data_IF_692033862139
#
_entry.id   IF_692033862139
#
_cell.length_a   1.000
_cell.length_b   1.000
_cell.length_c   1.000
_cell.angle_alpha   90.00
_cell.angle_beta   90.00
_cell.angle_gamma   90.00
#
_symmetry.space_group_name_H-M   'P 1'
#
loop_
_entity.id
_entity.type
_entity.pdbx_description
1 polymer ?
#
# COMPACT_ATOMS: atom_id res chain seq x y z
N UNK A 1 25.43 60.45 -8.17
CA UNK A 1 23.96 60.06 -7.32
C UNK A 1 23.65 58.34 -8.27
N UNK A 2 24.09 56.92 -7.02
CA UNK A 2 23.79 56.07 -7.42
C UNK A 2 22.39 54.94 -7.21
N UNK A 3 21.31 54.89 -8.47
CA UNK A 3 20.47 54.44 -7.90
C UNK A 3 20.02 53.11 -7.11
N UNK A 4 19.55 52.68 -6.27
CA UNK A 4 19.76 51.51 -5.02
C UNK A 4 18.89 50.18 -6.69
N UNK A 5 19.38 49.20 -6.83
CA UNK A 5 19.28 48.14 -6.89
C UNK A 5 18.39 47.67 -6.08
N UNK A 6 16.78 47.19 -7.38
CA UNK A 6 16.00 46.25 -5.99
C UNK A 6 16.32 45.14 -6.47
N UNK A 7 17.09 44.24 -5.50
CA UNK A 7 17.18 43.40 -5.74
C UNK A 7 15.99 42.52 -5.09
N UNK A 8 14.59 42.58 -5.21
CA UNK A 8 13.82 41.58 -5.58
C UNK A 8 13.61 40.30 -6.14
N UNK A 9 13.14 39.08 -5.13
CA UNK A 9 13.13 38.19 -5.91
C UNK A 9 12.05 38.11 -6.91
N UNK A 10 12.22 37.66 -8.07
CA UNK A 10 11.10 37.38 -8.88
C UNK A 10 10.41 36.78 -8.08
N UNK A 11 8.61 37.70 -9.06
CA UNK A 11 7.57 36.85 -8.43
C UNK A 11 7.23 35.51 -8.94
N UNK A 12 7.32 35.20 -10.24
CA UNK A 12 7.40 33.65 -11.14
C UNK A 12 8.68 32.98 -10.20
N UNK A 13 9.54 33.12 -9.58
CA UNK A 13 10.14 32.55 -8.83
C UNK A 13 9.47 31.73 -6.99
N UNK A 14 8.68 32.36 -7.08
CA UNK A 14 7.29 31.76 -5.38
C UNK A 14 6.27 31.09 -6.24
N UNK A 15 6.31 32.00 -7.18
CA UNK A 15 4.95 30.58 -8.04
C UNK A 15 5.56 29.44 -8.31
N UNK A 16 6.61 29.31 -8.95
CA UNK A 16 7.73 27.76 -9.19
C UNK A 16 7.80 27.15 -7.75
N UNK A 17 8.04 27.86 -6.88
CA UNK A 17 8.40 27.08 -5.84
C UNK A 17 7.28 26.28 -4.91
N UNK A 18 5.92 27.84 -5.29
CA UNK A 18 4.62 27.15 -5.05
C UNK A 18 4.34 25.78 -5.66
N UNK A 19 4.15 25.53 -6.65
CA UNK A 19 4.22 24.74 -7.68
C UNK A 19 5.09 23.22 -7.51
N UNK A 20 6.03 23.39 -7.51
CA UNK A 20 7.30 21.98 -6.86
C UNK A 20 6.56 21.42 -5.27
N UNK A 21 6.72 22.62 -4.74
CA UNK A 21 6.19 21.90 -3.16
C UNK A 21 4.64 21.20 -3.42
N UNK A 22 3.72 21.90 -4.39
CA UNK A 22 2.30 21.01 -4.54
C UNK A 22 2.50 19.73 -5.10
N UNK A 23 3.19 20.08 -5.69
CA UNK A 23 3.37 18.12 -6.70
C UNK A 23 4.32 17.59 -5.84
N UNK A 24 5.33 17.62 -4.81
CA UNK A 24 5.96 16.77 -4.14
C UNK A 24 4.95 16.28 -2.95
N UNK A 25 4.20 17.25 -2.47
CA UNK A 25 3.24 17.07 -1.52
C UNK A 25 2.12 16.01 -1.82
N UNK A 26 1.01 16.18 -3.32
CA UNK A 26 0.59 15.19 -4.28
C UNK A 26 1.22 14.10 -4.28
N UNK A 27 2.25 13.73 -4.86
CA UNK A 27 3.44 12.50 -4.91
C UNK A 27 3.17 12.09 -3.59
N UNK A 28 3.69 12.73 -2.49
CA UNK A 28 3.84 12.15 -1.18
C UNK A 28 2.76 11.19 -0.93
N UNK A 29 1.71 12.37 -0.93
CA UNK A 29 0.24 11.86 -0.31
C UNK A 29 -0.44 11.17 -1.22
N UNK A 30 -0.38 10.89 -2.54
CA UNK A 30 -1.29 10.15 -3.16
C UNK A 30 0.29 9.00 -4.20
N UNK A 31 1.11 9.11 -4.29
CA UNK A 31 1.40 8.39 -5.57
C UNK A 31 3.31 7.83 -4.84
N UNK A 32 3.24 8.13 -3.37
CA UNK A 32 4.55 7.55 -2.45
C UNK A 32 3.96 5.62 -2.30
N UNK A 33 4.35 4.75 -2.74
CA UNK A 33 4.35 3.60 -2.90
C UNK A 33 5.00 2.71 -1.83
N UNK A 34 6.30 3.91 -1.36
CA UNK A 34 6.82 3.12 -0.47
C UNK A 34 6.25 3.47 1.30
N UNK A 35 5.37 4.30 1.18
CA UNK A 35 4.34 5.10 2.42
C UNK A 35 3.50 2.98 2.49
N UNK A 36 2.98 2.36 3.02
CA UNK A 36 2.12 1.31 3.16
C UNK A 36 0.12 1.62 3.39
N UNK A 37 0.58 3.09 4.08
CA UNK A 37 -0.87 3.72 4.14
C UNK A 37 -1.41 3.89 2.87
N UNK A 38 -0.47 4.75 1.79
CA UNK A 38 -1.01 4.82 0.56
C UNK A 38 -1.52 3.99 -0.29
N UNK A 39 -0.31 2.28 -0.26
CA UNK A 39 -0.81 1.77 -0.53
C UNK A 39 -2.17 0.86 -0.35
N UNK A 40 -2.53 0.62 1.04
CA UNK A 40 -3.60 0.40 1.45
C UNK A 40 -4.93 1.45 0.96
N UNK A 41 -5.07 2.40 0.93
CA UNK A 41 -5.72 3.50 0.09
C UNK A 41 -5.96 2.98 -0.99
N UNK A 42 -4.73 2.88 -2.25
CA UNK A 42 -4.91 2.84 -3.45
C UNK A 42 -5.57 1.51 -4.01
N UNK A 43 -5.50 0.11 -2.92
CA UNK A 43 -5.81 -1.24 -3.27
C UNK A 43 -7.58 -1.04 -2.46
N UNK A 44 -7.98 -0.14 -2.06
CA UNK A 44 -9.16 -0.38 -1.25
C UNK A 44 -10.04 0.42 -2.82
N UNK A 45 -9.32 1.75 -2.78
CA UNK A 45 -9.80 2.14 -3.93
C UNK A 45 -10.18 2.04 -5.22
N UNK A 46 -9.26 0.77 -5.56
CA UNK A 46 -9.61 0.30 -7.01
C UNK A 46 -10.58 -0.72 -6.57
N UNK A 47 -10.19 -1.62 -5.41
CA UNK A 47 -11.33 -2.48 -5.12
C UNK A 47 -12.96 -1.67 -5.40
N UNK A 48 -13.44 -0.54 -4.55
CA UNK A 48 -14.29 0.08 -4.81
C UNK A 48 -15.17 0.15 -6.45
N UNK A 49 -13.81 -0.02 -6.95
CA UNK A 49 -13.87 0.78 -8.57
C UNK A 49 -14.20 -0.67 -9.28
N UNK A 50 -13.45 -1.78 -9.06
CA UNK A 50 -13.51 -3.02 -9.66
C UNK A 50 -12.17 -3.16 -10.90
N UNK A 51 -11.40 -2.14 -10.09
CA UNK A 51 -9.76 -2.14 -10.90
C UNK A 51 -8.99 -2.98 -10.55
N UNK A 52 -9.20 -4.07 -10.83
CA UNK A 52 -8.08 -5.40 -10.54
C UNK A 52 -7.01 -5.33 -11.04
N UNK A 53 -6.74 -4.29 -12.50
CA UNK A 53 -5.32 -4.37 -12.44
C UNK A 53 -4.51 -3.56 -11.46
N UNK A 54 -5.11 -2.52 -10.78
CA UNK A 54 -4.55 -1.36 -10.21
C UNK A 54 -4.45 -2.58 -8.25
N UNK A 55 -5.64 -3.14 -8.29
CA UNK A 55 -5.44 -4.00 -6.78
C UNK A 55 -4.74 -5.37 -7.21
N UNK A 56 -4.23 -5.81 -8.45
CA UNK A 56 -2.75 -6.88 -8.56
C UNK A 56 -1.85 -5.98 -8.40
N UNK A 57 -1.59 -5.29 -8.62
CA UNK A 57 -0.20 -3.94 -8.44
C UNK A 57 0.06 -3.78 -7.19
N UNK A 58 -0.90 -3.77 -6.32
CA UNK A 58 -0.57 -3.11 -4.83
C UNK A 58 -0.72 -4.86 -4.42
N UNK A 59 -0.62 -5.72 -4.57
CA UNK A 59 -0.70 -6.95 -3.87
C UNK A 59 0.69 -7.53 -3.86
N UNK A 60 1.20 -8.41 -2.91
CA UNK A 60 2.78 -9.13 -3.00
C UNK A 60 2.79 -10.12 -3.84
N UNK A 61 3.56 -10.57 -4.73
CA UNK A 61 4.16 -11.66 -5.26
C UNK A 61 3.74 -12.92 -4.63
N UNK A 62 4.26 -13.22 -3.21
CA UNK A 62 4.05 -14.04 -2.12
C UNK A 62 2.57 -14.11 -1.76
N UNK A 63 1.81 -13.46 -1.93
CA UNK A 63 0.20 -13.19 -1.61
C UNK A 63 -0.43 -14.45 -2.96
N UNK A 64 -0.03 -13.69 -4.61
CA UNK A 64 -0.60 -14.33 -5.22
C UNK A 64 -0.07 -16.33 -5.44
N UNK A 65 1.33 -16.17 -5.11
CA UNK A 65 1.28 -17.89 -4.78
C UNK A 65 0.73 -18.76 -4.25
N UNK A 66 0.03 -18.08 -3.29
CA UNK A 66 -0.84 -19.04 -2.13
C UNK A 66 -2.11 -19.83 -3.10
N UNK A 67 -2.68 -18.99 -4.25
CA UNK A 67 -3.44 -19.09 -5.33
C UNK A 67 -3.53 -19.41 -6.37
N UNK A 68 -2.38 -19.74 -6.78
CA UNK A 68 -1.54 -20.13 -8.00
C UNK A 68 -0.72 -20.91 -8.28
N UNK A 69 -1.10 -22.45 -8.05
CA UNK A 69 0.03 -23.61 -8.31
C UNK A 69 1.24 -23.73 -9.38
N UNK A 70 1.15 -22.74 -10.49
CA UNK A 70 1.81 -22.82 -11.23
C UNK A 70 3.38 -21.93 -10.94
N UNK A 71 3.06 -21.16 -9.76
CA UNK A 71 4.59 -20.73 -8.98
C UNK A 71 4.96 -20.98 -7.71
N UNK A 72 4.01 -22.17 -7.02
CA UNK A 72 4.69 -22.69 -5.90
C UNK A 72 6.27 -23.25 -5.72
N UNK A 73 6.44 -23.14 -7.06
CA UNK A 73 7.67 -24.20 -6.91
C UNK A 73 8.92 -23.19 -7.46
N UNK A 74 9.04 -21.69 -7.78
CA UNK A 74 9.62 -20.63 -8.07
C UNK A 74 10.75 -20.32 -6.25
N UNK A 75 11.69 -19.89 -6.21
CA UNK A 75 12.01 -19.44 -5.02
C UNK A 75 11.78 -17.92 -5.22
N UNK A 76 11.84 -17.49 -3.96
CA UNK A 76 11.48 -16.12 -3.95
C UNK A 76 12.02 -15.15 -4.82
N UNK A 77 13.41 -15.31 -5.44
CA UNK A 77 13.89 -14.72 -6.16
C UNK A 77 13.42 -14.61 -7.32
N UNK A 78 13.08 -16.03 -7.88
CA UNK A 78 12.83 -15.82 -9.09
C UNK A 78 10.96 -15.58 -8.82
N UNK A 79 10.35 -15.40 -8.22
CA UNK A 79 9.59 -14.92 -8.14
C UNK A 79 9.25 -13.02 -8.07
N UNK A 80 9.92 -12.62 -7.54
CA UNK A 80 10.28 -11.19 -7.70
C UNK A 80 10.46 -10.78 -8.90
N UNK A 81 11.68 -11.58 -9.73
CA UNK A 81 11.45 -11.53 -10.92
C UNK A 81 10.77 -11.72 -12.49
N UNK A 82 9.99 -12.69 -11.91
CA UNK A 82 8.91 -13.01 -12.59
C UNK A 82 7.30 -12.50 -12.47
N UNK A 83 7.57 -11.19 -11.75
CA UNK A 83 6.32 -10.14 -10.88
C UNK A 83 5.65 -10.00 -12.35
N UNK A 84 5.80 -9.28 -13.36
CA UNK A 84 4.99 -8.86 -14.56
C UNK A 84 3.90 -9.98 -14.72
N UNK A 85 4.52 -11.20 -15.11
CA UNK A 85 3.76 -12.29 -15.49
C UNK A 85 2.81 -13.22 -14.31
N UNK A 86 3.04 -12.95 -13.27
CA UNK A 86 2.49 -12.97 -12.09
C UNK A 86 1.16 -12.08 -11.34
N UNK A 87 1.66 -10.38 -11.93
CA UNK A 87 0.70 -9.58 -12.00
C UNK A 87 -0.51 -9.98 -12.75
N UNK A 88 -0.23 -9.85 -13.66
CA UNK A 88 -1.16 -10.32 -14.81
C UNK A 88 -2.06 -11.58 -14.66
N UNK A 89 -1.89 -12.83 -13.89
CA UNK A 89 -2.30 -14.13 -13.11
C UNK A 89 -3.41 -13.42 -12.02
N UNK A 90 -2.45 -12.90 -11.30
CA UNK A 90 -3.20 -12.28 -9.97
C UNK A 90 -4.76 -11.44 -10.91
N UNK A 91 -4.52 -10.51 -11.57
CA UNK A 91 -5.35 -9.60 -12.62
C UNK A 91 -6.56 -10.82 -12.77
N UNK A 92 -6.43 -11.78 -13.42
CA UNK A 92 -7.38 -13.09 -13.81
C UNK A 92 -7.78 -13.70 -12.98
N UNK A 93 -7.25 -13.92 -11.78
CA UNK A 93 -7.41 -14.63 -11.02
C UNK A 93 -8.93 -13.70 -9.98
N UNK A 94 -8.13 -12.48 -9.73
CA UNK A 94 -9.30 -11.69 -9.15
C UNK A 94 -10.34 -11.19 -9.73
N UNK A 95 -9.87 -11.02 -11.29
CA UNK A 95 -11.19 -10.71 -12.25
C UNK A 95 -12.23 -11.99 -11.99
N UNK A 96 -12.33 -12.98 -11.93
CA UNK A 96 -12.91 -14.28 -12.13
C UNK A 96 -13.35 -14.25 -10.70
N UNK A 97 -13.20 -14.05 -9.65
CA UNK A 97 -13.16 -14.04 -7.86
C UNK A 97 -14.01 -13.06 -7.90
N UNK A 98 -13.78 -11.98 -8.51
CA UNK A 98 -15.02 -10.71 -8.11
C UNK A 98 -16.20 -10.42 -9.13
N UNK A 99 -16.35 -11.31 -10.02
CA UNK A 99 -17.34 -10.73 -11.48
C UNK A 99 -18.42 -10.70 -10.94
N UNK A 100 -19.28 -11.54 -10.03
CA UNK A 100 -20.01 -11.79 -9.27
C UNK A 100 -20.41 -10.79 -8.04
N UNK A 101 -19.24 -10.01 -7.40
CA UNK A 101 -19.28 -9.47 -6.23
C UNK A 101 -20.01 -8.35 -6.44
N UNK A 102 -20.68 -7.67 -5.83
CA UNK A 102 -21.36 -6.01 -6.30
C UNK A 102 -20.59 -5.45 -5.13
N UNK A 103 -20.08 -4.43 -5.27
CA UNK A 103 -19.36 -4.27 -4.34
C UNK A 103 -20.38 -2.44 -3.90
N UNK A 104 -20.82 -2.92 -2.29
CA UNK A 104 -21.39 -1.66 -1.65
C UNK A 104 -21.53 -0.30 -2.25
N UNK A 105 -22.20 0.54 -2.57
CA UNK A 105 -21.48 1.91 -2.84
C UNK A 105 -21.68 2.58 -1.65
N UNK A 106 -20.49 3.87 -2.01
CA UNK A 106 -20.46 4.55 -0.55
C UNK A 106 -19.01 3.99 0.44
N UNK A 107 -18.66 2.64 0.04
CA UNK A 107 -18.08 1.99 0.55
C UNK A 107 -16.27 3.06 0.53
N UNK A 108 -16.16 3.08 1.77
CA UNK A 108 -14.59 3.95 1.84
C UNK A 108 -13.59 3.32 2.96
N UNK A 109 -12.47 3.27 3.11
CA UNK A 109 -11.60 2.72 4.21
C UNK A 109 -11.17 4.37 4.86
N UNK A 110 -11.32 3.71 6.41
CA UNK A 110 -10.06 4.79 7.33
C UNK A 110 -8.94 4.45 7.66
N UNK A 111 -7.87 4.74 7.56
CA UNK A 111 -6.70 4.03 8.23
C UNK A 111 -6.34 5.00 9.92
N UNK A 112 -6.28 3.77 10.48
CA UNK A 112 -6.20 4.11 12.12
C UNK A 112 -4.65 4.26 12.35
N UNK A 113 -3.57 5.12 12.14
CA UNK A 113 -2.58 5.26 12.25
C UNK A 113 -2.26 5.25 13.68
N UNK A 114 -2.52 5.40 14.62
CA UNK A 114 -2.24 4.76 16.14
C UNK A 114 -1.52 3.44 16.37
N UNK A 115 -2.32 2.20 15.39
CA UNK A 115 -2.13 1.30 15.02
C UNK A 115 -1.14 1.14 14.26
N UNK A 116 -0.84 2.24 13.33
CA UNK A 116 0.21 1.46 11.92
C UNK A 116 1.89 1.47 12.59
N UNK A 117 1.92 -0.37 12.65
CA UNK A 117 3.71 0.15 13.13
C UNK A 117 4.65 -0.40 11.37
N UNK A 118 5.53 0.10 11.38
CA UNK A 118 6.59 -0.17 9.88
C UNK A 118 8.14 -0.39 10.44
N UNK A 119 8.88 -1.75 9.85
CA UNK A 119 9.91 -1.58 10.15
C UNK A 119 10.42 -1.19 8.43
N UNK A 120 12.07 -1.71 7.87
CA UNK A 120 12.45 -1.10 6.88
C UNK A 120 11.68 -1.74 5.87
N UNK A 121 11.72 -3.59 6.03
CA UNK A 121 11.16 -3.87 4.16
C UNK A 121 9.60 -4.73 5.26
N UNK A 122 8.97 -4.26 6.08
CA UNK A 122 7.69 -4.94 6.59
C UNK A 122 6.75 -3.65 7.40
N UNK A 123 5.38 -3.89 7.25
CA UNK A 123 4.52 -2.80 7.86
C UNK A 123 2.95 -3.33 7.86
N UNK A 124 3.04 -3.06 9.64
CA UNK A 124 1.31 -3.12 9.56
C UNK A 124 0.31 -2.22 9.21
N UNK A 125 -1.08 -2.55 8.54
CA UNK A 125 -1.62 -1.02 8.87
C UNK A 125 -3.18 -1.49 8.99
N UNK A 126 -3.75 -0.69 9.89
CA UNK A 126 -4.81 -1.13 10.37
C UNK A 126 -5.98 0.22 10.03
N UNK A 127 -6.86 -0.35 8.85
CA UNK A 127 -8.12 0.30 8.48
C UNK A 127 -9.85 -0.11 8.93
N UNK A 128 -10.48 0.80 9.05
CA UNK A 128 -11.81 0.67 9.03
C UNK A 128 -12.41 0.74 7.67
N UNK A 129 -13.59 0.13 7.62
CA UNK A 129 -14.45 -0.27 6.52
C UNK A 129 -15.49 0.90 6.64
N UNK A 130 -15.92 1.73 6.24
CA UNK A 130 -16.99 2.82 6.68
C UNK A 130 -18.14 2.62 5.22
N UNK A 131 -19.37 2.62 5.71
CA UNK A 131 -20.42 2.92 4.81
C UNK A 131 -21.01 4.12 5.34
N UNK A 132 -21.26 5.04 4.14
CA UNK A 132 -21.51 6.06 4.50
C UNK A 132 -21.41 7.48 5.52
N UNK A 133 -19.78 6.79 6.40
CA UNK A 133 -19.55 7.06 7.62
C UNK A 133 -19.49 6.33 8.91
N UNK A 134 -19.82 5.33 8.97
CA UNK A 134 -20.12 4.24 9.62
C UNK A 134 -19.23 3.34 9.58
N UNK A 135 -18.33 3.25 10.63
CA UNK A 135 -17.62 2.28 11.01
C UNK A 135 -18.52 0.62 10.68
N UNK A 136 -18.06 -0.25 10.11
CA UNK A 136 -18.82 -1.55 9.74
C UNK A 136 -17.89 -2.78 10.24
N UNK A 137 -16.21 -2.56 10.13
CA UNK A 137 -15.46 -3.98 10.66
C UNK A 137 -14.20 -3.31 10.32
N UNK A 138 -12.82 -3.56 11.19
CA UNK A 138 -11.88 -3.13 11.25
C UNK A 138 -10.82 -4.54 10.59
N UNK A 139 -9.90 -4.19 9.70
CA UNK A 139 -9.00 -4.98 8.59
C UNK A 139 -7.36 -4.47 9.34
N UNK A 140 -6.51 -5.80 9.31
CA UNK A 140 -4.94 -5.12 9.09
C UNK A 140 -4.69 -5.64 8.11
N UNK A 141 -3.69 -5.06 7.53
CA UNK A 141 -2.71 -5.42 6.40
C UNK A 141 -1.43 -5.49 6.45
N UNK A 142 -0.86 -6.87 6.60
CA UNK A 142 0.49 -7.31 6.45
C UNK A 142 1.00 -7.06 5.03
N UNK A 143 2.36 -5.92 5.31
CA UNK A 143 2.39 -5.32 4.27
C UNK A 143 4.20 -5.89 4.17
N UNK A 144 4.82 -5.91 2.88
CA UNK A 144 6.16 -6.50 2.56
C UNK A 144 6.75 -5.23 1.37
N UNK A 145 8.33 -5.54 1.33
CA UNK A 145 8.83 -4.26 0.75
C UNK A 145 9.32 -5.40 -0.54
N UNK A 146 8.86 -4.92 -2.18
CA UNK A 146 9.06 -5.58 -3.11
C UNK A 146 9.37 -4.48 -4.00
N UNK A 147 10.45 -4.91 -4.69
CA UNK A 147 11.50 -3.73 -5.19
C UNK A 147 11.19 -2.09 -4.99
N UNK A 148 11.49 -1.83 -3.45
CA UNK A 148 11.68 -0.21 -3.17
C UNK A 148 9.93 -0.17 -3.24
N UNK A 149 9.03 -0.69 -2.96
CA UNK A 149 7.50 -0.42 -2.86
C UNK A 149 6.57 -1.41 -2.15
N UNK A 150 5.90 -0.87 -1.02
CA UNK A 150 5.53 -1.93 -0.22
C UNK A 150 4.28 -2.35 -0.93
N UNK A 151 3.68 -4.13 -0.52
CA UNK A 151 2.50 -4.06 -0.95
C UNK A 151 2.18 -5.18 -0.45
N UNK A 152 0.53 -5.46 0.08
CA UNK A 152 -0.19 -6.27 0.83
C UNK A 152 0.07 -8.24 0.69
N UNK A 153 0.64 -8.30 1.60
CA UNK A 153 0.88 -10.18 1.92
C UNK A 153 -0.24 -10.55 2.26
N UNK A 154 -0.68 -9.86 3.29
CA UNK A 154 -1.74 -10.47 3.94
C UNK A 154 -3.27 -9.61 4.32
N UNK A 155 -4.03 -10.01 4.62
CA UNK A 155 -5.16 -9.07 5.32
C UNK A 155 -6.16 -9.93 6.20
N UNK A 156 -6.18 -9.72 6.82
CA UNK A 156 -6.96 -10.06 8.40
C UNK A 156 -7.91 -9.19 9.23
N UNK A 157 -9.25 -10.11 9.71
CA UNK A 157 -10.19 -9.15 10.36
C UNK A 157 -9.48 -8.59 11.70
N UNK A 158 -9.60 -7.74 12.02
CA UNK A 158 -8.77 -7.18 13.28
C UNK A 158 -9.77 -6.68 14.57
N UNK A 159 -9.77 -6.63 15.79
CA UNK A 159 -10.36 -6.24 16.69
C UNK A 159 -9.98 -5.32 17.58
N UNK A 160 -10.70 -4.71 18.58
CA UNK A 160 -9.63 -3.75 19.71
C UNK A 160 -8.58 -4.54 20.34
N UNK A 161 -9.16 -5.97 21.34
CA UNK A 161 -8.44 -6.65 22.25
C UNK A 161 -7.02 -7.10 21.29
N UNK A 162 -7.01 -7.54 19.99
CA UNK A 162 -6.08 -7.84 19.21
C UNK A 162 -5.26 -6.35 19.13
N UNK A 163 -5.87 -5.41 18.86
CA UNK A 163 -5.05 -4.30 18.45
C UNK A 163 -4.58 -4.08 19.40
N UNK A 164 -4.83 -4.05 21.02
CA UNK A 164 -4.42 -3.69 22.03
C UNK A 164 -2.55 -4.58 22.17
N UNK A 165 -3.19 -5.66 22.05
CA UNK A 165 -1.72 -6.45 22.10
C UNK A 165 -0.78 -6.48 20.96
N UNK A 166 -0.80 -5.82 20.01
CA UNK A 166 0.27 -5.42 19.35
C UNK A 166 1.53 -4.33 19.53
N UNK A 167 2.48 -5.02 19.88
CA UNK A 167 3.57 -4.69 19.85
C UNK A 167 4.92 -4.31 19.51
N UNK A 168 5.63 -3.43 19.52
CA UNK A 168 6.74 -3.31 18.09
C UNK A 168 7.55 -4.21 18.01
N UNK A 169 7.24 -5.38 18.86
CA UNK A 169 8.48 -6.95 18.72
C UNK A 169 7.82 -7.66 17.44
N UNK A 170 6.38 -7.76 17.11
CA UNK A 170 5.46 -8.35 16.25
C UNK A 170 6.30 -7.88 15.11
N UNK A 171 6.11 -6.59 14.19
CA UNK A 171 6.55 -6.28 13.32
C UNK A 171 8.23 -6.64 13.15
N UNK A 172 8.90 -6.42 14.23
CA UNK A 172 10.05 -7.12 13.89
C UNK A 172 10.76 -8.31 13.83
N UNK A 173 9.93 -9.03 14.38
CA UNK A 173 10.01 -10.63 14.03
C UNK A 173 9.31 -11.30 12.64
N UNK A 174 8.61 -9.79 12.01
CA UNK A 174 8.20 -10.28 11.07
C UNK A 174 8.94 -9.70 10.19
N UNK A 175 9.98 -8.76 10.30
CA UNK A 175 10.58 -8.39 9.49
C UNK A 175 12.19 -9.50 9.44
N UNK A 176 12.05 -9.96 10.06
CA UNK A 176 13.27 -11.02 10.36
C UNK A 176 12.72 -12.23 9.40
N UNK A 177 12.08 -12.92 9.90
CA UNK A 177 10.99 -13.76 8.79
C UNK A 177 11.45 -13.38 8.02
N UNK A 178 10.81 -11.84 7.16
CA UNK A 178 10.86 -11.61 5.86
C UNK A 178 12.18 -11.48 5.19
N UNK A 179 13.12 -11.36 5.65
CA UNK A 179 14.63 -11.14 5.63
C UNK A 179 15.06 -12.68 5.48
N UNK A 180 14.96 -13.64 6.18
CA UNK A 180 14.82 -15.09 6.25
C UNK A 180 14.79 -15.46 4.89
N UNK A 181 13.46 -15.41 4.47
CA UNK A 181 12.50 -15.95 3.49
C UNK A 181 13.63 -15.39 2.22
N UNK A 182 13.63 -14.39 2.26
CA UNK A 182 14.90 -13.04 0.76
C UNK A 182 16.29 -13.44 0.79
N UNK A 183 16.74 -14.58 1.95
CA UNK A 183 17.61 -15.00 2.33
C UNK A 183 18.69 -13.95 2.58
N UNK A 184 18.13 -12.85 3.34
CA UNK A 184 19.27 -11.22 3.35
C UNK A 184 19.71 -11.76 5.11
#
# INVERSE_FOLDING_TARGET
MSKPVKSGVPKSLFVLIIVILASMFYYAAYKDYSNPEVVAKSFYSAYFKSDYDTMAQNLSVFWGVQFMPQYMLMSPQELLENRPAIEASMTDFITRMESENKVPANMSIKILPKYTQRADNTALVVYEFREKNKSMAMEMALMVKENNRMRIFQMMPADQAQLGQLTGNDIAAMEESFKEMLGR
#
